data_IF_302477391347
#
_entry.id   IF_302477391347
#
_cell.length_a   1.000
_cell.length_b   1.000
_cell.length_c   1.000
_cell.angle_alpha   90.00
_cell.angle_beta   90.00
_cell.angle_gamma   90.00
#
_symmetry.space_group_name_H-M   'P 1'
#
loop_
_entity.id
_entity.type
_entity.pdbx_description
1 polymer ?
#
# COMPACT_ATOMS: atom_id res chain seq x y z
N UNK A 1 -4.26 15.29 13.43
CA UNK A 1 -4.75 13.66 12.68
C UNK A 1 -3.55 13.25 11.78
N UNK A 2 -3.09 12.11 12.29
CA UNK A 2 -2.14 11.65 11.24
C UNK A 2 -2.68 11.14 10.29
N UNK A 3 -1.75 11.86 9.00
CA UNK A 3 -1.89 11.53 7.69
C UNK A 3 -2.35 10.16 7.75
N UNK A 4 -2.82 9.69 6.91
CA UNK A 4 -3.29 7.78 6.28
C UNK A 4 -2.91 8.14 4.82
N UNK A 5 -2.02 7.85 4.31
CA UNK A 5 -1.99 8.06 2.62
C UNK A 5 -2.88 6.79 2.36
N UNK A 6 -3.53 7.39 1.11
CA UNK A 6 -3.92 6.27 0.33
C UNK A 6 -3.14 5.69 -0.36
N UNK A 7 -3.43 4.07 -0.63
CA UNK A 7 -2.98 3.59 -1.65
C UNK A 7 -3.38 2.47 -2.53
N UNK A 8 -2.56 2.28 -3.36
CA UNK A 8 -3.08 0.88 -4.44
C UNK A 8 -2.26 -0.12 -4.85
N UNK A 9 -2.52 -0.75 -5.29
CA UNK A 9 -1.68 -2.05 -5.80
C UNK A 9 -1.60 -1.50 -7.33
N UNK A 10 -0.17 -2.05 -8.02
CA UNK A 10 -0.18 -2.02 -9.63
C UNK A 10 -1.42 -3.00 -10.30
N UNK A 11 -1.74 -2.27 -11.52
CA UNK A 11 -2.72 -2.93 -12.00
C UNK A 11 -2.55 -3.92 -12.89
N UNK A 12 -1.17 -4.66 -12.21
CA UNK A 12 -0.58 -5.30 -13.82
C UNK A 12 -0.94 -6.79 -13.87
N UNK A 13 -2.02 -7.41 -12.74
CA UNK A 13 -2.98 -8.46 -12.86
C UNK A 13 -3.80 -8.93 -14.18
N UNK A 14 -3.88 -10.10 -14.51
CA UNK A 14 -4.45 -10.44 -15.68
C UNK A 14 -5.80 -9.70 -16.14
N UNK A 15 -6.22 -8.94 -15.09
CA UNK A 15 -7.73 -8.37 -15.11
C UNK A 15 -7.62 -7.16 -15.31
N UNK A 16 -6.27 -6.44 -14.67
CA UNK A 16 -6.17 -4.97 -14.52
C UNK A 16 -6.57 -4.45 -13.25
N UNK A 17 -6.97 -5.58 -12.39
CA UNK A 17 -8.05 -5.36 -11.10
C UNK A 17 -6.83 -4.70 -9.81
N UNK A 18 -7.48 -3.41 -9.69
CA UNK A 18 -6.68 -2.80 -8.65
C UNK A 18 -7.81 -2.39 -7.09
N UNK A 19 -6.96 -3.13 -5.99
CA UNK A 19 -7.33 -2.90 -4.76
C UNK A 19 -6.34 -1.53 -3.69
N UNK A 20 -7.68 -0.51 -3.32
CA UNK A 20 -7.25 0.26 -2.63
C UNK A 20 -7.14 0.34 -0.91
N UNK A 21 -6.50 1.34 -0.30
CA UNK A 21 -6.24 0.94 0.96
C UNK A 21 -5.34 2.43 1.76
N UNK A 22 -5.05 2.24 2.97
CA UNK A 22 -4.69 3.23 3.62
C UNK A 22 -3.05 2.73 4.19
N UNK A 23 -2.40 3.60 4.61
CA UNK A 23 -1.28 2.93 5.03
C UNK A 23 -1.69 3.24 5.85
N UNK A 24 -1.46 2.76 7.57
CA UNK A 24 -1.60 2.76 8.97
C UNK A 24 -0.90 2.93 9.94
N UNK A 25 0.12 1.79 9.85
CA UNK A 25 1.66 1.53 10.75
C UNK A 25 2.46 1.44 9.66
N UNK A 26 3.43 2.51 9.27
CA UNK A 26 5.00 2.86 8.27
C UNK A 26 5.71 3.70 9.04
N UNK A 27 5.94 3.97 10.49
CA UNK A 27 7.02 4.53 10.55
C UNK A 27 8.11 3.82 10.34
N UNK A 28 9.16 4.12 11.06
CA UNK A 28 10.88 3.43 10.82
C UNK A 28 11.08 2.80 12.05
N UNK A 29 11.05 1.74 11.87
CA UNK A 29 11.12 0.43 12.72
C UNK A 29 9.55 -0.29 13.34
N UNK A 30 8.66 0.02 12.70
CA UNK A 30 6.93 -0.54 12.25
C UNK A 30 6.81 -1.04 11.48
N UNK A 31 6.35 -2.80 11.17
CA UNK A 31 6.15 -2.95 10.61
C UNK A 31 4.73 -2.46 9.31
N UNK A 32 5.34 -2.89 8.44
CA UNK A 32 4.16 -1.65 7.46
C UNK A 32 2.57 -2.65 7.34
N UNK A 33 1.57 -1.88 8.10
CA UNK A 33 -0.19 -2.27 8.06
C UNK A 33 -0.66 -1.55 6.65
N UNK A 34 -1.66 -1.42 6.10
CA UNK A 34 -2.66 -1.36 5.25
C UNK A 34 -3.68 -2.04 5.47
N UNK A 35 -4.83 -1.14 5.66
CA UNK A 35 -5.98 -0.98 5.72
C UNK A 35 -6.97 -1.50 4.40
N UNK A 36 -7.30 -2.07 3.53
CA UNK A 36 -7.95 -2.39 2.30
C UNK A 36 -9.66 -1.57 2.97
N UNK A 37 -9.93 -0.68 1.75
CA UNK A 37 -11.25 -0.21 1.78
C UNK A 37 -12.22 -1.13 1.64
N UNK A 38 -12.16 -2.65 0.55
CA UNK A 38 -12.85 -3.59 0.26
C UNK A 38 -13.93 -3.93 1.58
N UNK A 39 -13.36 -4.32 2.53
CA UNK A 39 -13.28 -4.60 3.39
C UNK A 39 -13.33 -4.34 5.21
N UNK A 40 -12.23 -2.99 5.18
CA UNK A 40 -11.44 -3.05 6.23
C UNK A 40 -10.89 -3.57 6.85
N UNK A 41 -10.54 -5.16 6.56
CA UNK A 41 -8.86 -5.50 6.79
C UNK A 41 -7.51 -4.93 6.86
N UNK A 42 -6.77 -5.46 7.71
CA UNK A 42 -5.40 -5.69 7.73
C UNK A 42 -4.70 -6.42 7.03
N UNK A 43 -4.01 -5.68 6.28
CA UNK A 43 -2.78 -6.86 5.51
C UNK A 43 -1.27 -5.98 5.75
N UNK A 44 -0.66 -6.90 5.32
CA UNK A 44 0.89 -6.70 5.58
C UNK A 44 1.00 -6.41 3.72
N UNK A 45 2.03 -5.70 3.13
CA UNK A 45 2.40 -5.57 1.90
C UNK A 45 2.16 -6.80 1.00
N UNK A 46 3.01 -8.15 1.27
CA UNK A 46 2.79 -8.66 0.26
C UNK A 46 1.29 -9.17 0.23
N UNK A 47 0.05 -9.60 1.13
CA UNK A 47 -1.20 -10.19 1.16
C UNK A 47 -1.83 -8.79 0.46
N UNK A 48 -1.61 -7.60 0.37
CA UNK A 48 -2.46 -6.00 -0.06
C UNK A 48 -2.14 -6.42 -1.45
N UNK A 49 -0.99 -6.52 -2.25
CA UNK A 49 -0.54 -7.09 -3.31
C UNK A 49 -1.20 -8.98 -3.95
N UNK A 50 -1.49 -9.96 -2.90
CA UNK A 50 -2.40 -10.77 -3.68
C UNK A 50 -3.60 -10.79 -3.02
N UNK A 51 -3.95 -9.60 -2.72
CA UNK A 51 -5.02 -9.45 -2.74
C UNK A 51 -5.90 -8.87 -3.66
N UNK A 52 -4.86 -7.59 -4.16
CA UNK A 52 -5.16 -7.25 -5.27
C UNK A 52 -5.24 -8.24 -6.76
N UNK A 53 -4.87 -9.28 -6.78
CA UNK A 53 -4.43 -10.12 -7.72
C UNK A 53 -3.51 -10.53 -7.99
N UNK A 54 -2.50 -9.42 -7.50
CA UNK A 54 -1.03 -10.06 -7.68
C UNK A 54 -0.89 -11.41 -7.52
N UNK A 55 0.31 -11.58 -7.70
CA UNK A 55 1.56 -13.48 -7.20
C UNK A 55 1.94 -12.79 -5.96
N UNK A 56 2.29 -14.08 -5.39
CA UNK A 56 3.59 -13.71 -4.76
C UNK A 56 4.65 -13.08 -5.03
N UNK A 57 4.91 -12.40 -4.74
CA UNK A 57 6.22 -11.13 -4.94
C UNK A 57 7.33 -10.97 -3.77
N UNK A 58 8.38 -10.71 -4.14
CA UNK A 58 9.80 -10.04 -3.84
C UNK A 58 9.51 -8.53 -3.70
N UNK A 59 9.96 -8.15 -2.82
CA UNK A 59 9.88 -6.65 -2.35
C UNK A 59 8.31 -5.68 -2.77
N UNK A 60 7.48 -6.47 -2.09
CA UNK A 60 5.99 -6.34 -1.99
C UNK A 60 5.85 -5.28 -2.36
N UNK A 61 6.51 -3.91 -1.24
CA UNK A 61 6.38 -2.70 -1.27
C UNK A 61 6.74 -1.49 -2.45
N UNK A 62 7.13 -2.30 -3.87
CA UNK A 62 7.36 -1.85 -4.70
C UNK A 62 6.28 -2.60 -5.58
N UNK A 63 5.20 -2.64 -5.54
CA UNK A 63 3.94 -3.13 -6.40
C UNK A 63 2.47 -1.91 -5.33
N UNK A 64 3.40 -1.15 -4.64
CA UNK A 64 2.00 -0.74 -4.16
C UNK A 64 2.54 0.70 -4.34
N UNK A 65 1.25 1.22 -4.99
CA UNK A 65 1.23 3.04 -5.13
C UNK A 65 0.95 3.86 -4.22
N UNK A 66 1.60 4.71 -3.42
CA UNK A 66 1.04 6.10 -2.64
C UNK A 66 0.70 7.13 -3.30
N UNK A 67 -0.60 7.41 -3.27
CA UNK A 67 -1.41 8.66 -4.07
C UNK A 67 -0.85 9.88 -2.80
N UNK A 68 -0.22 10.63 -3.47
CA UNK A 68 -0.07 12.00 -2.85
C UNK A 68 -1.34 12.75 -2.36
N UNK A 69 -1.75 13.02 -0.70
CA UNK A 69 -2.47 13.15 -0.63
C UNK A 69 -2.49 15.05 -0.62
N UNK A 70 -2.78 16.15 -1.03
CA UNK A 70 -2.57 17.61 -1.25
C UNK A 70 -1.61 18.07 0.08
N UNK A 71 -0.87 18.98 -0.54
CA UNK A 71 0.38 19.22 0.17
C UNK A 71 0.02 19.37 2.05
N UNK A 72 0.28 18.43 2.44
CA UNK A 72 0.70 18.07 4.05
C UNK A 72 1.31 17.13 4.44
N UNK A 73 2.94 17.31 4.37
CA UNK A 73 3.86 16.73 4.97
C UNK A 73 3.79 15.13 4.03
N UNK A 74 4.55 15.47 2.84
CA UNK A 74 5.61 14.54 2.73
C UNK A 74 6.67 13.69 3.62
N UNK A 75 5.80 12.98 4.14
CA UNK A 75 6.13 11.74 5.16
C UNK A 75 6.92 10.89 4.27
N UNK A 76 8.30 11.23 4.08
CA UNK A 76 9.56 10.51 3.70
C UNK A 76 9.45 8.60 4.20
N UNK A 77 9.12 8.22 2.94
CA UNK A 77 9.76 6.85 2.47
C UNK A 77 10.52 6.73 1.00
N UNK A 78 11.54 7.38 0.88
CA UNK A 78 11.50 6.59 -0.49
C UNK A 78 12.35 5.23 -0.60
N UNK A 79 11.16 4.98 -0.84
CA UNK A 79 10.66 3.51 -1.66
C UNK A 79 12.48 3.11 -2.43
N UNK A 80 13.44 2.56 -1.73
CA UNK A 80 14.76 2.42 -2.08
C UNK A 80 14.57 1.49 -3.57
N UNK A 81 15.60 2.62 -4.45
CA UNK A 81 15.84 2.35 -6.12
C UNK A 81 15.81 0.69 -6.41
#
# INVERSE_FOLDING_TARGET
MRDMPCVSTRGDGPNGRRVEGFLYKYREGEDVRIVCVCHGRFFTPAEFVKHGGGGDVAHSLRHIVVSPSPPGIVAVMEWEQ
#
